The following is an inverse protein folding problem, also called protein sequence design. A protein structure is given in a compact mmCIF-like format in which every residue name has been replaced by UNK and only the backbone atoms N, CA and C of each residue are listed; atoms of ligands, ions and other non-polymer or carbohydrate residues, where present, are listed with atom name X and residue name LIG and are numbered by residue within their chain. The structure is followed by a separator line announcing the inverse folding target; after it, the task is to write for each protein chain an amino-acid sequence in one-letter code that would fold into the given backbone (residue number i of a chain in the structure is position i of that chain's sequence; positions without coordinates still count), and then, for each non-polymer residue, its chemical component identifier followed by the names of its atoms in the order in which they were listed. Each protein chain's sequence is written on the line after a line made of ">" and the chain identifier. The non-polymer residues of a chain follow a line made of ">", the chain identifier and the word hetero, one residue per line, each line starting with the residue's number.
data_IF_655205164716
#
_entry.id   IF_655205164716
#
_cell.length_a   1.000
_cell.length_b   1.000
_cell.length_c   1.000
_cell.angle_alpha   90.00
_cell.angle_beta   90.00
_cell.angle_gamma   90.00
#
_symmetry.space_group_name_H-M   'P 1'
#
loop_
_entity.id
_entity.type
_entity.pdbx_description
1 polymer ?
#
# COMPACT_ATOMS: atom_id res chain seq x y z
N UNK A 1 8.36 1.95 -11.91
CA UNK A 1 7.17 0.94 -12.29
C UNK A 1 5.80 1.31 -11.79
N UNK A 2 5.68 1.67 -10.37
CA UNK A 2 3.99 1.91 -10.18
C UNK A 2 3.76 3.70 -10.71
N UNK A 3 4.30 4.44 -11.06
CA UNK A 3 4.19 5.91 -11.73
C UNK A 3 4.06 5.63 -12.76
N UNK A 4 4.57 4.98 -13.42
CA UNK A 4 4.33 4.67 -15.15
C UNK A 4 2.74 4.42 -15.14
N UNK A 5 2.31 3.13 -14.03
CA UNK A 5 1.09 2.95 -14.60
C UNK A 5 -0.33 4.12 -13.87
N UNK A 6 0.47 4.66 -13.06
CA UNK A 6 -0.53 5.40 -12.42
C UNK A 6 -0.36 6.68 -13.41
N UNK A 7 0.28 6.78 -14.00
CA UNK A 7 0.29 8.12 -15.22
C UNK A 7 -0.64 7.34 -16.26
N UNK A 8 -0.61 6.60 -16.68
CA UNK A 8 -1.78 6.00 -17.22
C UNK A 8 -3.09 6.11 -17.13
N UNK A 9 -3.63 5.79 -15.81
CA UNK A 9 -4.69 5.85 -15.33
C UNK A 9 -4.77 7.16 -15.36
N UNK A 10 -4.15 8.41 -14.85
CA UNK A 10 -4.29 9.58 -14.33
C UNK A 10 -5.06 10.38 -16.22
N UNK A 11 -4.07 9.85 -17.09
CA UNK A 11 -3.98 10.61 -17.93
C UNK A 11 -5.52 9.59 -19.31
N UNK A 12 -5.80 8.81 -18.65
CA UNK A 12 -7.38 7.93 -19.51
C UNK A 12 -8.60 8.35 -18.65
N UNK A 13 -8.33 8.69 -17.32
CA UNK A 13 -9.66 8.65 -16.43
C UNK A 13 -9.09 10.16 -15.91
N UNK A 14 -8.63 10.39 -15.02
CA UNK A 14 -8.72 11.39 -13.94
C UNK A 14 -8.20 13.11 -14.75
N UNK A 15 -7.18 13.09 -15.70
CA UNK A 15 -7.15 14.47 -16.20
C UNK A 15 -8.88 14.57 -16.81
N UNK A 16 -9.91 14.10 -17.40
CA UNK A 16 -10.60 13.53 -17.88
C UNK A 16 -12.17 13.96 -17.32
N UNK A 17 -11.95 14.41 -15.71
CA UNK A 17 -12.63 14.15 -14.74
C UNK A 17 -13.53 13.15 -14.35
N UNK A 18 -12.83 12.14 -14.70
CA UNK A 18 -13.34 10.24 -14.15
C UNK A 18 -12.64 10.12 -12.52
N UNK A 19 -12.83 10.04 -11.68
CA UNK A 19 -11.91 9.50 -10.66
C UNK A 19 -11.70 7.99 -10.59
N UNK A 20 -10.80 7.58 -10.22
CA UNK A 20 -10.19 6.72 -9.98
C UNK A 20 -9.58 5.83 -8.65
N UNK A 21 -10.28 4.79 -8.59
CA UNK A 21 -9.80 3.77 -7.23
C UNK A 21 -9.27 2.66 -7.89
N UNK A 22 -7.88 2.29 -6.96
CA UNK A 22 -7.16 1.10 -7.11
C UNK A 22 -7.97 0.33 -5.72
N UNK A 23 -9.24 -0.55 -6.12
CA UNK A 23 -10.08 -0.94 -5.70
C UNK A 23 -9.37 -2.20 -4.69
N UNK A 24 -7.69 -2.89 -5.02
CA UNK A 24 -7.09 -3.50 -4.34
C UNK A 24 -6.08 -3.25 -4.62
N UNK A 25 -4.83 -3.38 -3.44
CA UNK A 25 -3.55 -3.42 -3.62
C UNK A 25 -2.70 -4.11 -2.15
N UNK A 26 -1.91 -4.58 -2.30
CA UNK A 26 -1.22 -5.08 -1.27
C UNK A 26 0.07 -6.33 -1.48
N UNK A 27 0.93 -6.57 -0.31
CA UNK A 27 2.08 -7.23 -0.56
C UNK A 27 2.01 -8.11 0.69
N UNK A 28 1.89 -9.84 0.05
CA UNK A 28 2.14 -10.68 1.18
C UNK A 28 3.20 -11.03 2.19
N UNK A 29 2.79 -11.28 3.26
CA UNK A 29 3.94 -11.86 4.53
C UNK A 29 4.64 -13.29 3.67
N UNK A 30 5.84 -12.66 3.78
CA UNK A 30 6.81 -13.89 3.53
C UNK A 30 7.85 -13.93 4.49
N UNK A 31 7.76 -13.20 5.95
CA UNK A 31 8.68 -13.30 7.36
C UNK A 31 9.50 -14.65 7.17
N UNK A 32 8.61 -15.90 6.85
CA UNK A 32 9.21 -16.93 6.86
C UNK A 32 10.20 -17.29 6.08
N UNK A 33 10.66 -16.57 5.20
CA UNK A 33 11.64 -16.44 4.37
C UNK A 33 12.39 -15.67 4.23
N UNK A 34 12.33 -13.99 4.87
CA UNK A 34 13.08 -12.72 5.21
C UNK A 34 12.30 -12.13 6.30
N UNK A 35 13.29 -12.32 7.48
CA UNK A 35 12.73 -11.68 8.31
C UNK A 35 12.32 -10.02 8.26
N UNK A 36 13.07 -9.28 7.72
CA UNK A 36 12.87 -8.12 6.88
C UNK A 36 11.79 -8.14 6.00
N UNK A 37 11.20 -8.69 5.65
CA UNK A 37 10.02 -8.18 4.55
C UNK A 37 8.80 -7.31 5.38
N UNK A 38 8.04 -7.64 6.09
CA UNK A 38 7.18 -6.27 7.35
C UNK A 38 8.11 -5.35 6.55
N UNK A 39 9.01 -4.61 6.59
CA UNK A 39 9.63 -3.41 6.55
C UNK A 39 9.51 -3.09 4.99
N UNK A 40 9.53 -4.26 3.60
CA UNK A 40 9.32 -3.83 2.50
C UNK A 40 8.04 -3.67 2.45
N UNK A 41 7.28 -4.55 3.23
CA UNK A 41 5.54 -3.96 3.17
C UNK A 41 5.17 -3.03 3.38
N UNK A 42 5.84 -2.44 4.01
CA UNK A 42 5.23 -0.99 4.77
C UNK A 42 5.75 0.01 3.90
N UNK A 43 7.32 -0.10 3.20
CA UNK A 43 7.84 0.78 2.30
C UNK A 43 7.15 0.95 1.00
N UNK A 44 6.48 -0.64 0.63
CA UNK A 44 5.59 -0.95 -0.44
C UNK A 44 4.21 -0.05 -0.87
N UNK A 45 3.30 -0.42 0.53
CA UNK A 45 2.16 0.38 0.93
C UNK A 45 2.59 2.37 0.91
N UNK A 46 3.42 2.45 1.32
CA UNK A 46 3.94 3.56 1.61
C UNK A 46 4.12 4.36 0.28
N UNK A 47 4.83 3.62 -0.81
CA UNK A 47 5.19 4.28 -1.92
C UNK A 47 3.87 4.15 -2.68
N UNK A 48 3.15 3.28 -3.38
CA UNK A 48 1.63 3.26 -4.05
C UNK A 48 0.88 4.23 -3.12
N UNK A 49 0.82 4.12 -1.85
CA UNK A 49 -0.22 5.40 -1.66
C UNK A 49 0.17 6.92 -2.05
N UNK A 50 1.49 7.26 -1.54
CA UNK A 50 2.39 8.36 -1.93
C UNK A 50 1.94 8.65 -3.69
N UNK A 51 2.34 7.72 -4.67
CA UNK A 51 2.37 7.75 -6.01
C UNK A 51 0.92 8.14 -6.58
N UNK A 52 -0.35 7.54 -5.53
CA UNK A 52 -1.69 7.60 -5.94
C UNK A 52 -2.13 8.52 -5.55
N UNK A 53 -1.54 9.11 -4.09
CA UNK A 53 -1.72 10.61 -4.06
C UNK A 53 -1.78 11.68 -4.62
N UNK A 54 -0.43 12.21 -5.06
CA UNK A 54 0.21 12.49 -6.24
C UNK A 54 -0.71 12.91 -8.07
N UNK A 55 -1.73 11.67 -7.75
CA UNK A 55 -2.34 11.73 -8.92
C UNK A 55 -4.03 11.72 -8.96
N UNK A 56 -4.44 12.27 -7.72
CA UNK A 56 -5.65 11.88 -6.69
C UNK A 56 -6.30 10.37 -7.63
N UNK A 57 -5.26 9.26 -7.10
CA UNK A 57 -6.18 8.14 -7.21
C UNK A 57 -6.74 8.44 -5.46
N UNK A 58 -7.32 7.22 -5.07
CA UNK A 58 -7.74 6.59 -4.43
C UNK A 58 -7.51 5.01 -4.14
N UNK A 59 -6.67 4.50 -3.25
CA UNK A 59 -6.63 2.92 -3.05
C UNK A 59 -7.45 2.66 -1.72
N UNK A 60 -7.56 1.20 -2.00
CA UNK A 60 -7.96 0.27 -1.01
C UNK A 60 -6.90 -1.09 -0.96
N UNK A 61 -6.61 -0.86 0.59
CA UNK A 61 -5.68 -1.86 0.79
C UNK A 61 -6.69 -3.54 0.70
N UNK A 62 -5.94 -4.52 0.00
CA UNK A 62 -6.60 -5.87 0.26
C UNK A 62 -6.29 -6.64 1.58
N UNK A 63 -6.60 -6.35 2.52
CA UNK A 63 -6.94 -7.24 3.92
C UNK A 63 -7.69 -8.49 3.58
N UNK A 64 -7.12 -9.86 3.69
CA UNK A 64 -7.59 -10.86 3.51
C UNK A 64 -8.24 -11.49 5.17
N UNK A 65 -8.15 -10.54 5.79
CA UNK A 65 -8.31 -11.53 7.57
C UNK A 65 -7.23 -12.26 7.91
N UNK A 66 -6.33 -12.48 6.93
CA UNK A 66 -5.40 -13.63 7.33
C UNK A 66 -3.65 -13.21 7.75
N UNK A 67 -3.52 -13.16 9.25
CA UNK A 67 -2.24 -13.17 9.20
C UNK A 67 -1.50 -14.30 9.71
N UNK A 68 -0.25 -14.24 8.63
CA UNK A 68 0.58 -15.75 8.44
C UNK A 68 0.78 -15.63 7.10
N UNK A 69 1.67 -16.84 6.80
CA UNK A 69 2.78 -17.19 5.59
C UNK A 69 1.56 -16.89 4.05
N UNK A 70 1.87 -15.96 3.49
CA UNK A 70 0.87 -15.47 2.33
C UNK A 70 -0.31 -14.80 2.63
N UNK A 71 -0.45 -14.05 3.86
CA UNK A 71 -1.11 -13.44 4.37
C UNK A 71 -1.48 -12.16 3.96
N UNK A 72 -2.14 -10.72 4.16
CA UNK A 72 -2.60 -9.44 3.82
C UNK A 72 -3.01 -9.00 5.16
N UNK A 73 -3.33 -9.89 6.30
CA UNK A 73 -4.02 -8.99 7.15
C UNK A 73 -3.08 -7.97 7.97
N UNK A 74 -3.92 -7.24 7.71
CA UNK A 74 -3.56 -5.70 8.70
C UNK A 74 -4.40 -5.58 10.06
N UNK A 75 -5.37 -6.29 10.30
CA UNK A 75 -6.07 -6.52 11.32
C UNK A 75 -6.91 -8.09 11.47
N UNK A 76 -6.76 -8.34 12.75
CA UNK A 76 -6.99 -9.32 13.54
C UNK A 76 -8.96 -8.76 13.46
N UNK A 77 -9.75 -9.87 12.86
CA UNK A 77 -11.63 -9.64 12.62
C UNK A 77 -12.14 -9.68 13.19
N UNK A 78 -11.43 -11.06 14.50
CA UNK A 78 -12.23 -11.86 15.63
C UNK A 78 -12.21 -10.90 16.61
N UNK A 79 -10.68 -10.54 16.83
CA UNK A 79 -10.37 -9.73 18.35
C UNK A 79 -10.54 -8.13 17.96
N UNK A 80 -11.21 -7.91 16.90
CA UNK A 80 -10.47 -6.18 16.63
C UNK A 80 -9.57 -5.55 16.79
N UNK A 81 -8.54 -6.11 16.71
CA UNK A 81 -7.07 -5.85 16.97
C UNK A 81 -6.54 -5.74 15.62
N UNK A 82 -5.46 -4.22 15.68
CA UNK A 82 -4.41 -3.81 14.66
C UNK A 82 -3.32 -5.04 15.20
N UNK A 83 -3.05 -5.46 13.64
CA UNK A 83 -1.57 -6.79 13.68
C UNK A 83 -0.76 -6.20 12.79
N UNK A 84 -0.71 -4.96 11.88
CA UNK A 84 0.11 -4.76 11.17
C UNK A 84 0.45 -3.33 11.73
N UNK A 85 0.58 -2.44 12.38
CA UNK A 85 0.74 -1.27 12.70
C UNK A 85 1.50 -0.53 11.76
N UNK A 86 2.51 -0.82 11.46
CA UNK A 86 3.82 -0.14 10.48
C UNK A 86 3.75 -0.13 9.09
N UNK A 87 2.72 -1.28 8.70
CA UNK A 87 1.87 -1.25 7.20
C UNK A 87 0.98 -0.13 7.61
N UNK A 88 -0.08 -0.09 8.37
CA UNK A 88 -1.50 0.92 8.54
C UNK A 88 -0.06 2.56 8.51
N UNK A 89 0.61 2.36 9.54
CA UNK A 89 1.19 3.91 9.48
C UNK A 89 1.62 4.58 7.86
N UNK A 90 2.10 3.16 7.29
CA UNK A 90 2.83 3.33 6.44
C UNK A 90 2.09 4.09 5.06
N UNK A 91 0.68 3.32 5.18
CA UNK A 91 0.19 3.70 4.18
C UNK A 91 -1.19 5.17 4.33
N UNK A 92 -0.56 5.43 5.69
CA UNK A 92 -0.92 6.98 6.16
C UNK A 92 -0.10 8.15 5.97
N UNK A 93 0.98 7.46 6.11
CA UNK A 93 2.19 8.58 5.78
C UNK A 93 1.70 8.69 4.39
N UNK A 94 2.28 7.56 3.32
CA UNK A 94 2.28 7.57 1.94
C UNK A 94 0.85 8.84 1.45
N UNK A 95 -0.27 8.69 2.33
CA UNK A 95 -1.53 9.05 1.77
C UNK A 95 -1.36 10.74 2.32
N UNK A 96 -0.18 11.55 2.76
CA UNK A 96 -0.22 12.65 2.93
C UNK A 96 1.26 13.20 2.93
N UNK A 97 1.93 11.90 2.18
CA UNK A 97 3.38 12.67 1.76
C UNK A 97 3.61 13.24 0.34
N UNK A 98 4.32 14.63 0.77
CA UNK A 98 4.69 15.62 -1.02
C UNK A 98 6.11 14.53 -1.48
N UNK A 99 6.87 14.18 -0.81
CA UNK A 99 7.99 13.48 -0.85
C UNK A 99 8.38 11.86 -0.71
N UNK A 100 8.49 11.02 -1.79
CA UNK A 100 8.60 9.94 -1.82
C UNK A 100 9.59 9.35 -0.59
N UNK A 101 9.02 8.10 0.28
CA UNK A 101 9.57 7.22 1.08
C UNK A 101 11.41 7.41 0.77
N UNK A 102 11.98 6.85 1.08
CA UNK A 102 13.41 6.47 1.25
C UNK A 102 13.17 5.03 0.93
N UNK A 103 14.21 4.07 -0.31
CA UNK A 103 13.88 2.96 -0.06
C UNK A 103 14.92 2.11 1.12
N UNK A 104 14.18 1.22 1.60
CA UNK A 104 14.68 0.29 2.60
C UNK A 104 16.02 -0.43 2.22
N UNK A 105 17.29 -0.48 2.87
CA UNK A 105 18.03 -0.91 2.51
C UNK A 105 18.50 -1.91 3.59
N UNK A 106 19.50 -3.29 2.72
CA UNK A 106 19.75 -4.29 3.36
C UNK A 106 20.82 -4.28 4.31
#
# INVERSE_FOLDING_TARGET
>A
LVNRQFDKLYNAFIKNGYGVVIGEYGANDKTSKDKSNTIYRAYFAEYVNYAAHQRNIVTVYWDNGYNGNHGFGLFDRTECTVTQPEIIKSIINGAKATTAPAAPTE
#
